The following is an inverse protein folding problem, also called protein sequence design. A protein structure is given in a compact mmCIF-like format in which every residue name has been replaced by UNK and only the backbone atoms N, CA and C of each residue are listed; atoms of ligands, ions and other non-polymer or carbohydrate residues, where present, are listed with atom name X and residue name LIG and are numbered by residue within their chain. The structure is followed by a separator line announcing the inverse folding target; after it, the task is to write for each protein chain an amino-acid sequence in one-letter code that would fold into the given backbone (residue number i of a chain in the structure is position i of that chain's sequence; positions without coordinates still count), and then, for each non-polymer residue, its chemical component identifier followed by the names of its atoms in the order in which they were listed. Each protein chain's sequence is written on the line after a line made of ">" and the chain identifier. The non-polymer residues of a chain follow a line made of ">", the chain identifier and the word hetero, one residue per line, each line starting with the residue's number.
data_IF_610984062219
#
_entry.id   IF_610984062219
#
_cell.length_a   1.000
_cell.length_b   1.000
_cell.length_c   1.000
_cell.angle_alpha   90.00
_cell.angle_beta   90.00
_cell.angle_gamma   90.00
#
_symmetry.space_group_name_H-M   'P 1'
#
loop_
_entity.id
_entity.type
_entity.pdbx_description
1 polymer ?
#
# COMPACT_ATOMS: atom_id res chain seq x y z
N UNK A 1 -6.80 0.36 -17.15
CA UNK A 1 -6.60 -0.07 -15.53
C UNK A 1 -5.98 1.06 -14.64
N UNK A 2 -6.33 1.36 -13.59
CA UNK A 2 -6.17 2.08 -12.85
C UNK A 2 -4.76 1.75 -12.08
N UNK A 3 -3.94 2.71 -11.83
CA UNK A 3 -2.77 2.14 -10.94
C UNK A 3 -2.60 3.09 -9.98
N UNK A 4 -1.94 2.52 -8.92
CA UNK A 4 -1.49 3.51 -7.36
C UNK A 4 -0.18 3.57 -6.94
N UNK A 5 0.11 4.20 -6.68
CA UNK A 5 1.46 4.41 -5.54
C UNK A 5 1.23 4.25 -4.44
N UNK A 6 1.19 4.20 -3.22
CA UNK A 6 1.44 4.30 -1.69
C UNK A 6 2.70 4.23 -1.06
N UNK A 7 2.99 5.24 -0.22
CA UNK A 7 4.26 5.21 0.04
C UNK A 7 3.69 5.55 1.61
N UNK A 8 5.12 5.07 2.12
CA UNK A 8 4.80 5.41 4.22
C UNK A 8 6.11 4.54 4.72
N UNK A 9 6.29 5.78 6.02
CA UNK A 9 7.21 5.08 6.81
C UNK A 9 6.67 4.19 7.87
N UNK A 10 7.80 2.84 7.85
CA UNK A 10 7.35 1.88 8.84
C UNK A 10 8.61 2.13 10.05
N UNK A 11 7.74 1.63 11.25
CA UNK A 11 9.00 0.88 12.30
C UNK A 11 9.62 -0.33 12.15
N UNK A 12 9.54 -1.17 11.24
CA UNK A 12 9.95 -2.26 10.76
C UNK A 12 9.76 -2.74 9.45
N UNK A 13 10.48 -2.54 8.24
CA UNK A 13 10.05 -3.12 6.93
C UNK A 13 10.01 -4.52 7.11
N UNK A 14 10.73 -5.48 7.70
CA UNK A 14 10.48 -7.01 7.72
C UNK A 14 8.98 -7.28 8.90
N UNK A 15 8.68 -6.18 9.72
CA UNK A 15 7.41 -6.48 10.18
C UNK A 15 6.56 -6.32 9.35
N UNK A 16 6.57 -5.17 8.15
CA UNK A 16 5.23 -4.59 7.08
C UNK A 16 5.13 -5.65 6.08
N UNK A 17 6.57 -6.51 5.84
CA UNK A 17 6.37 -7.41 4.67
C UNK A 17 5.80 -8.33 5.05
N UNK A 18 6.20 -9.01 6.89
CA UNK A 18 5.05 -10.50 7.05
C UNK A 18 3.78 -9.97 7.19
N UNK A 19 3.55 -8.55 7.95
CA UNK A 19 2.06 -8.20 7.95
C UNK A 19 1.05 -8.33 6.09
N UNK A 20 2.17 -8.18 5.20
CA UNK A 20 1.31 -8.02 4.39
C UNK A 20 1.58 -9.81 3.53
N UNK A 21 2.02 -10.70 4.41
CA UNK A 21 1.99 -11.88 3.61
C UNK A 21 1.03 -12.85 4.46
N UNK A 22 0.88 -12.34 5.70
CA UNK A 22 -0.16 -12.99 6.42
C UNK A 22 -1.55 -12.13 6.62
N UNK A 23 -1.64 -11.03 6.38
CA UNK A 23 -3.16 -10.64 6.54
C UNK A 23 -3.28 -9.67 5.07
N UNK A 24 -2.44 -9.31 4.24
CA UNK A 24 -2.89 -8.71 2.97
C UNK A 24 -4.21 -8.87 2.06
N UNK A 25 -4.47 -10.42 1.77
CA UNK A 25 -5.31 -10.93 1.07
C UNK A 25 -6.64 -10.00 0.82
N UNK A 26 -7.16 -8.92 1.70
CA UNK A 26 -8.28 -8.13 1.06
C UNK A 26 -7.88 -7.58 0.21
N UNK A 27 -6.73 -6.47 0.40
CA UNK A 27 -6.10 -5.67 -0.48
C UNK A 27 -5.89 -5.87 -2.05
N UNK A 28 -5.59 -7.12 -1.90
CA UNK A 28 -4.92 -8.57 -2.60
C UNK A 28 -5.76 -8.63 -3.98
N UNK A 29 -6.56 -9.65 -3.01
CA UNK A 29 -8.08 -9.66 -4.02
C UNK A 29 -8.90 -8.47 -4.37
N UNK A 30 -8.50 -7.08 -4.24
CA UNK A 30 -8.95 -5.88 -5.29
C UNK A 30 -8.08 -5.54 -6.27
N UNK A 31 -6.80 -5.89 -6.35
CA UNK A 31 -5.92 -5.80 -7.75
C UNK A 31 -5.45 -7.08 -8.78
N UNK A 32 -5.19 -6.50 -9.73
CA UNK A 32 -5.20 -7.51 -10.59
C UNK A 32 -3.25 -7.93 -10.90
N UNK A 33 -3.05 -6.56 -10.03
CA UNK A 33 -1.36 -6.67 -9.60
C UNK A 33 -1.10 -5.78 -8.74
N UNK A 34 0.08 -6.39 -7.25
CA UNK A 34 0.31 -5.73 -6.87
C UNK A 34 1.76 -6.13 -6.19
N UNK A 35 2.58 -5.62 -6.42
CA UNK A 35 4.28 -5.26 -5.93
C UNK A 35 4.46 -4.39 -4.47
N UNK A 36 5.26 -4.95 -3.62
CA UNK A 36 5.61 -4.64 -2.28
C UNK A 36 6.94 -3.88 -2.46
N UNK A 37 7.43 -2.80 -2.10
CA UNK A 37 9.04 -2.81 -2.25
C UNK A 37 9.47 -2.22 -0.92
N UNK A 38 10.24 -2.03 -0.46
CA UNK A 38 11.35 -1.87 0.22
C UNK A 38 12.52 -0.72 0.38
N UNK A 39 12.72 0.17 0.97
CA UNK A 39 13.89 0.50 0.70
C UNK A 39 14.88 0.53 1.67
N UNK A 40 16.35 1.16 1.40
CA UNK A 40 17.65 1.15 2.38
C UNK A 40 17.40 2.17 3.82
N UNK A 41 16.58 3.31 3.26
CA UNK A 41 16.49 4.56 3.75
C UNK A 41 14.88 5.07 4.80
N UNK A 42 15.63 5.61 6.05
CA UNK A 42 14.60 5.93 6.80
C UNK A 42 13.29 4.74 6.78
N UNK A 43 13.68 3.40 6.93
CA UNK A 43 12.44 2.82 6.41
C UNK A 43 11.18 2.99 6.11
N UNK A 44 11.10 3.42 4.97
CA UNK A 44 10.49 3.76 3.61
C UNK A 44 10.00 2.56 3.29
N UNK A 45 8.71 2.12 3.11
CA UNK A 45 8.45 1.40 1.89
C UNK A 45 7.20 1.93 0.85
N UNK A 46 7.29 0.95 0.02
CA UNK A 46 6.02 1.54 -1.05
C UNK A 46 5.44 0.42 -1.68
N UNK A 47 4.20 0.53 -2.07
CA UNK A 47 3.66 -0.35 -2.80
C UNK A 47 2.96 0.03 -4.28
N UNK A 48 3.30 -0.66 -5.42
CA UNK A 48 2.47 -0.36 -6.54
C UNK A 48 1.03 -1.39 -6.90
N UNK A 49 -0.23 -0.94 -7.19
CA UNK A 49 -1.05 -1.77 -7.60
C UNK A 49 -1.77 -1.24 -8.54
N UNK A 50 -2.85 -2.62 -9.31
CA UNK A 50 -3.84 -2.27 -10.29
C UNK A 50 -4.86 -2.40 -9.60
N UNK A 51 -5.79 -1.41 -9.34
CA UNK A 51 -7.04 -2.02 -8.55
C UNK A 51 -8.34 -2.40 -9.62
N UNK A 52 -8.70 -3.24 -9.40
CA UNK A 52 -10.27 -3.50 -10.47
C UNK A 52 -10.78 -2.90 -10.09
N UNK A 53 -11.07 -1.92 -8.53
CA UNK A 53 -12.20 -1.07 -8.94
C UNK A 53 -11.44 0.09 -7.99
N UNK A 54 -10.86 1.12 -8.41
CA UNK A 54 -10.52 2.20 -7.75
C UNK A 54 -11.17 2.74 -6.56
N UNK A 55 -12.53 3.31 -6.70
CA UNK A 55 -13.27 3.93 -5.79
C UNK A 55 -13.57 3.12 -4.49
N UNK A 56 -13.76 1.77 -4.82
CA UNK A 56 -13.54 0.72 -3.43
C UNK A 56 -12.60 0.67 -2.72
N UNK A 57 -11.19 0.50 -3.94
CA UNK A 57 -10.09 0.33 -2.93
C UNK A 57 -9.65 1.86 -2.31
N UNK A 58 -9.88 2.42 -2.74
CA UNK A 58 -9.57 3.50 -2.11
C UNK A 58 -10.55 4.04 -0.47
N UNK A 59 -11.31 3.56 -0.83
CA UNK A 59 -12.39 3.47 0.79
C UNK A 59 -12.25 2.23 1.33
N UNK A 60 -11.38 1.20 0.76
CA UNK A 60 -11.08 0.00 2.13
C UNK A 60 -10.02 0.49 2.57
N UNK A 61 -8.83 1.39 1.72
CA UNK A 61 -8.02 2.29 2.25
C UNK A 61 -8.20 3.02 3.37
N UNK A 62 -9.01 3.65 3.44
CA UNK A 62 -9.39 4.82 4.09
C UNK A 62 -10.57 4.08 5.30
N UNK A 63 -10.56 2.71 5.52
CA UNK A 63 -11.57 1.90 6.27
C UNK A 63 -10.89 2.28 7.60
N UNK A 64 -11.59 2.18 8.81
CA UNK A 64 -11.13 1.77 10.22
C UNK A 64 -10.15 0.40 10.63
N UNK A 65 -10.72 -0.65 9.84
CA UNK A 65 -10.10 -1.77 9.75
C UNK A 65 -8.58 -1.76 9.04
N UNK A 66 -8.00 -0.89 8.05
CA UNK A 66 -7.62 -1.16 7.24
C UNK A 66 -6.28 -0.28 8.49
N UNK A 67 -6.86 0.97 8.96
CA UNK A 67 -6.33 1.93 9.65
C UNK A 67 -5.78 1.03 11.18
N UNK A 68 -6.22 0.07 11.47
CA UNK A 68 -5.50 -0.96 12.84
C UNK A 68 -4.49 -1.47 12.37
N UNK A 69 -5.25 -2.41 10.66
CA UNK A 69 -4.04 -3.46 10.87
C UNK A 69 -2.75 -2.42 10.27
N UNK A 70 -2.63 -1.23 9.51
CA UNK A 70 -1.17 -0.31 9.30
C UNK A 70 -1.09 -0.21 10.94
N UNK A 71 -1.66 0.18 11.84
CA UNK A 71 -1.33 0.33 13.20
C UNK A 71 -0.01 -1.04 13.92
N UNK A 72 -0.74 -2.34 13.29
CA UNK A 72 -0.48 -3.55 14.14
C UNK A 72 0.71 -3.55 13.24
N UNK A 73 1.07 -3.28 11.77
CA UNK A 73 2.06 -3.26 10.91
C UNK A 73 2.95 -2.74 11.45
N UNK A 74 3.35 -1.44 12.21
CA UNK A 74 4.10 -0.86 12.81
C UNK A 74 4.38 0.54 11.43
N UNK A 75 2.94 0.97 10.71
CA UNK A 75 2.89 2.06 9.64
C UNK A 75 2.61 3.47 10.55
N UNK A 76 3.37 4.32 10.21
CA UNK A 76 3.28 5.55 10.45
C UNK A 76 2.44 6.26 9.54
N UNK A 77 0.86 6.33 10.35
CA UNK A 77 0.25 7.04 8.88
C UNK A 77 0.02 8.23 8.78
N UNK A 78 0.48 8.93 8.98
CA UNK A 78 0.60 10.42 9.22
C UNK A 78 1.51 10.22 7.86
N UNK A 79 2.73 9.04 7.58
CA UNK A 79 3.29 9.53 6.41
C UNK A 79 2.72 8.93 5.06
N UNK A 80 1.62 8.27 5.25
CA UNK A 80 1.15 7.47 4.32
C UNK A 80 1.04 8.66 3.04
N UNK A 81 1.29 7.99 1.79
CA UNK A 81 0.69 8.92 0.35
C UNK A 81 0.51 7.63 -0.49
N UNK A 82 -0.84 8.27 -1.43
CA UNK A 82 -1.62 7.90 -1.97
C UNK A 82 -1.36 8.42 -3.30
N UNK A 83 -0.81 7.98 -4.22
CA UNK A 83 -0.50 8.24 -5.91
C UNK A 83 -1.50 7.58 -6.45
N UNK A 84 -2.60 8.45 -7.22
CA UNK A 84 -3.21 7.51 -8.34
C UNK A 84 -2.79 8.28 -9.57
N UNK A 85 -2.51 7.12 -10.43
CA UNK A 85 -1.48 7.46 -11.21
C UNK A 85 -2.44 7.88 -12.79
N UNK A 86 -2.10 9.03 -13.40
CA UNK A 86 -2.68 9.59 -14.20
C UNK A 86 -2.25 8.95 -16.21
N UNK A 87 -1.45 9.12 -15.93
CA UNK A 87 -0.46 9.05 -17.39
C UNK A 87 0.49 8.40 -17.22
N UNK A 88 1.49 7.35 -17.78
CA UNK A 88 2.89 7.50 -18.59
C UNK A 88 3.69 7.93 -19.53
N UNK A 89 4.64 8.18 -19.84
CA UNK A 89 5.32 8.92 -20.92
C UNK A 89 7.00 8.13 -20.50
N UNK A 90 7.72 8.16 -21.63
CA UNK A 90 8.90 7.81 -21.31
C UNK A 90 9.28 8.64 -22.50
N UNK A 91 10.57 8.78 -22.42
CA UNK A 91 12.10 9.24 -23.82
C UNK A 91 12.17 8.33 -24.17
#
# INVERSE_FOLDING_TARGET
>A
MPRVIITAQVEDPAKWEEGFRTHGELLRSMTSTVTYLTTTDDNEVALYAEPTDLAKYLEVLESPATAEAMANDGVKRETVKVFVLDREFSY
#
